data_IF_144765186276
#
_entry.id   IF_144765186276
#
_cell.length_a   1.000
_cell.length_b   1.000
_cell.length_c   1.000
_cell.angle_alpha   90.00
_cell.angle_beta   90.00
_cell.angle_gamma   90.00
#
_symmetry.space_group_name_H-M   'P 1'
#
loop_
_entity.id
_entity.type
_entity.pdbx_description
1 polymer ?
#
# COMPACT_ATOMS: atom_id res chain seq x y z
N UNK A 1 44.67 27.61 22.24
CA UNK A 1 43.30 27.47 22.10
C UNK A 1 42.60 27.44 23.08
N UNK A 2 41.52 28.81 23.27
CA UNK A 2 40.81 29.12 24.57
C UNK A 2 39.68 28.00 24.35
N UNK A 3 39.34 28.02 25.63
CA UNK A 3 38.25 27.01 25.91
C UNK A 3 36.61 27.33 25.17
N UNK A 4 36.48 28.34 24.56
CA UNK A 4 35.33 28.94 24.00
C UNK A 4 35.55 28.35 21.93
N UNK A 5 36.58 28.44 21.77
CA UNK A 5 36.71 27.57 20.57
C UNK A 5 36.64 26.47 20.80
N UNK A 6 37.17 25.29 21.59
CA UNK A 6 37.22 23.62 21.70
C UNK A 6 35.76 24.04 21.69
N UNK A 7 34.78 24.34 22.54
CA UNK A 7 33.57 24.26 22.56
C UNK A 7 32.74 24.28 21.49
N UNK A 8 33.14 25.42 20.37
CA UNK A 8 32.52 26.17 19.23
C UNK A 8 32.97 24.62 18.29
N UNK A 9 33.80 23.89 18.29
CA UNK A 9 34.56 22.84 17.39
C UNK A 9 33.75 21.64 17.76
N UNK A 10 33.65 21.31 18.81
CA UNK A 10 33.05 20.31 19.73
C UNK A 10 31.33 20.15 18.77
N UNK A 11 30.84 21.56 19.44
CA UNK A 11 29.34 21.32 19.18
C UNK A 11 28.98 21.49 17.79
N UNK A 12 29.86 22.20 16.81
CA UNK A 12 29.77 21.98 15.15
C UNK A 12 29.60 20.28 14.69
N UNK A 13 30.90 19.89 15.39
CA UNK A 13 31.22 18.31 15.26
C UNK A 13 30.39 17.22 15.70
N UNK A 14 29.41 17.73 16.62
CA UNK A 14 28.15 16.74 16.67
C UNK A 14 26.82 17.48 16.03
N UNK A 15 26.98 18.73 15.92
CA UNK A 15 25.79 18.86 14.89
C UNK A 15 25.92 18.11 13.68
N UNK A 16 26.91 18.01 13.14
CA UNK A 16 27.02 17.31 11.51
C UNK A 16 27.15 15.86 12.09
N UNK A 17 27.59 15.42 12.81
CA UNK A 17 27.39 14.09 12.53
C UNK A 17 25.93 13.48 13.30
N UNK A 18 25.25 14.41 13.55
CA UNK A 18 23.51 14.70 14.04
C UNK A 18 23.13 14.54 12.63
N UNK A 19 23.12 15.59 11.79
CA UNK A 19 22.66 15.70 10.58
C UNK A 19 22.72 14.18 9.53
N UNK A 20 24.52 14.37 9.64
CA UNK A 20 24.78 12.59 8.81
C UNK A 20 23.85 11.22 8.90
N UNK A 21 23.75 11.49 10.70
CA UNK A 21 22.75 10.04 11.43
C UNK A 21 21.65 10.23 10.32
N UNK A 22 20.92 11.02 10.51
CA UNK A 22 19.59 12.06 10.08
C UNK A 22 19.17 11.08 8.59
N UNK A 23 20.38 12.10 7.73
CA UNK A 23 20.14 11.49 6.06
C UNK A 23 20.70 10.33 6.33
N UNK A 24 21.52 9.51 6.35
CA UNK A 24 21.31 7.99 6.30
C UNK A 24 20.07 7.49 6.77
N UNK A 25 19.59 7.61 7.92
CA UNK A 25 18.52 7.18 7.80
C UNK A 25 17.06 7.61 7.15
N UNK A 26 17.03 8.57 6.99
CA UNK A 26 15.69 9.34 6.07
C UNK A 26 15.95 8.91 4.76
N UNK A 27 17.76 9.00 4.16
CA UNK A 27 17.56 8.58 2.98
C UNK A 27 17.42 7.45 2.47
N UNK A 28 17.45 6.14 3.56
CA UNK A 28 17.32 4.86 3.24
C UNK A 28 15.71 4.79 3.31
N UNK A 29 14.96 5.41 4.08
CA UNK A 29 13.01 5.39 3.93
C UNK A 29 12.81 5.91 2.60
N UNK A 30 13.42 7.35 2.31
CA UNK A 30 12.93 7.63 0.99
C UNK A 30 13.40 6.80 -0.36
N UNK A 31 14.75 6.41 -0.17
CA UNK A 31 15.22 5.44 -1.42
C UNK A 31 14.36 4.35 -0.98
N UNK A 32 13.39 3.71 -0.16
CA UNK A 32 12.90 2.21 0.17
C UNK A 32 11.66 2.38 -0.63
N UNK A 33 10.94 3.98 0.09
CA UNK A 33 9.78 4.25 -0.16
C UNK A 33 9.80 5.02 -2.19
N UNK A 34 10.88 5.54 -2.75
CA UNK A 34 11.08 5.45 -4.21
C UNK A 34 10.97 3.73 -4.57
N UNK A 35 12.10 3.38 -4.32
CA UNK A 35 11.73 1.59 -5.16
C UNK A 35 10.50 1.11 -4.71
N UNK A 36 9.70 1.34 -3.80
CA UNK A 36 8.38 0.87 -3.12
C UNK A 36 7.54 1.81 -4.62
N UNK A 37 7.50 3.00 -4.60
CA UNK A 37 6.47 3.55 -5.64
C UNK A 37 7.24 3.42 -7.21
N UNK A 38 8.14 2.67 -7.09
CA UNK A 38 8.49 2.04 -8.36
C UNK A 38 7.60 0.86 -8.79
N UNK A 39 6.63 0.54 -8.50
CA UNK A 39 5.43 -0.64 -8.77
C UNK A 39 5.82 -1.89 -7.91
N UNK A 40 6.42 -2.06 -6.48
CA UNK A 40 6.51 -3.35 -5.69
C UNK A 40 5.93 -3.27 -4.61
N UNK A 41 5.21 -3.52 -4.89
CA UNK A 41 3.73 -4.12 -3.78
C UNK A 41 4.51 -5.34 -3.20
N UNK A 42 4.37 -5.44 -1.75
CA UNK A 42 4.55 -6.49 -0.76
C UNK A 42 3.55 -7.87 -1.31
N UNK A 43 3.92 -9.05 -0.63
CA UNK A 43 3.21 -9.95 -0.77
C UNK A 43 2.12 -9.88 0.25
N UNK A 44 0.81 -10.12 0.17
CA UNK A 44 0.00 -9.68 0.94
C UNK A 44 0.07 -10.85 2.31
N UNK A 45 -0.08 -10.89 3.14
CA UNK A 45 0.15 -11.68 4.54
C UNK A 45 -0.99 -11.29 5.37
N UNK A 46 -1.29 -12.69 6.42
CA UNK A 46 -1.99 -12.00 7.53
C UNK A 46 -1.77 -11.40 8.39
N UNK A 47 -0.32 -10.27 8.40
CA UNK A 47 0.00 -10.09 9.21
C UNK A 47 0.36 -8.64 8.90
N UNK A 48 -0.34 -8.74 7.26
CA UNK A 48 0.17 -7.29 6.47
C UNK A 48 -0.93 -6.45 7.58
N UNK A 49 -0.54 -5.09 7.49
CA UNK A 49 -0.54 -3.71 8.12
C UNK A 49 -1.58 -3.03 7.35
N UNK A 50 -2.13 -2.35 7.93
CA UNK A 50 -2.92 -0.72 7.34
C UNK A 50 -1.65 0.37 6.73
N UNK A 51 -2.16 0.59 5.59
CA UNK A 51 -1.36 1.59 4.95
C UNK A 51 -0.17 0.82 3.52
N UNK A 52 -0.08 -0.37 4.09
CA UNK A 52 0.68 -1.20 3.35
C UNK A 52 0.42 -1.02 2.01
N UNK A 53 0.78 -0.96 0.89
CA UNK A 53 0.87 -1.49 -0.71
C UNK A 53 1.44 -2.75 -0.75
N UNK A 54 0.06 -4.28 -0.93
CA UNK A 54 0.24 -5.29 -1.12
C UNK A 54 -0.08 -5.62 -2.53
N UNK A 55 0.37 -7.02 -2.61
CA UNK A 55 -0.22 -7.92 -3.60
C UNK A 55 -0.72 -9.19 -3.53
N UNK A 56 -1.66 -9.89 -4.51
CA UNK A 56 -1.85 -11.06 -3.86
C UNK A 56 -2.69 -11.77 -5.01
N UNK A 57 -2.78 -12.96 -5.15
CA UNK A 57 -4.04 -13.63 -6.46
C UNK A 57 -4.54 -14.21 -5.04
N UNK A 58 -6.28 -13.80 -5.76
CA UNK A 58 -7.18 -14.34 -5.00
C UNK A 58 -8.54 -14.45 -6.09
N UNK A 59 -9.46 -15.34 -5.29
CA UNK A 59 -10.53 -15.84 -6.26
C UNK A 59 -11.69 -15.28 -5.58
N UNK A 60 -12.89 -14.64 -6.44
CA UNK A 60 -13.70 -13.73 -6.54
C UNK A 60 -14.87 -14.88 -6.17
N UNK A 61 -15.53 -14.50 -4.80
CA UNK A 61 -16.64 -14.96 -4.34
C UNK A 61 -18.00 -14.02 -5.01
N UNK A 62 -17.80 -12.77 -5.00
CA UNK A 62 -18.60 -12.18 -4.74
C UNK A 62 -18.64 -10.62 -5.53
N UNK A 63 -19.20 -10.15 -6.00
CA UNK A 63 -19.12 -7.97 -6.53
C UNK A 63 -20.47 -7.36 -6.15
N UNK A 64 -20.37 -6.59 -5.72
CA UNK A 64 -21.71 -5.55 -6.23
C UNK A 64 -20.92 -4.21 -5.93
N UNK A 65 -22.00 -3.27 -6.36
CA UNK A 65 -21.65 -1.78 -6.35
C UNK A 65 -21.83 -1.33 -4.85
N UNK A 66 -21.32 0.08 -4.53
CA UNK A 66 -21.86 0.14 -3.53
C UNK A 66 -23.40 1.10 -3.63
N UNK A 67 -23.81 1.53 -2.44
CA UNK A 67 -25.15 2.01 -2.04
C UNK A 67 -25.31 2.93 -2.93
N UNK A 68 -24.08 4.21 -3.35
CA UNK A 68 -24.18 4.85 -4.39
C UNK A 68 -24.33 4.54 -5.93
N UNK A 69 -24.16 3.32 -6.16
CA UNK A 69 -23.87 2.83 -7.10
C UNK A 69 -22.20 3.30 -8.53
N UNK A 70 -21.43 3.96 -7.56
CA UNK A 70 -20.19 4.40 -8.42
C UNK A 70 -18.99 3.16 -8.20
N UNK A 71 -18.86 2.70 -6.94
CA UNK A 71 -17.58 2.27 -6.75
C UNK A 71 -18.01 0.56 -6.19
N UNK A 72 -16.71 -0.37 -7.23
CA UNK A 72 -16.92 -2.04 -6.88
C UNK A 72 -17.05 -2.37 -5.70
N UNK A 73 -17.32 -3.16 -5.40
CA UNK A 73 -16.86 -4.08 -3.91
C UNK A 73 -16.82 -5.66 -4.14
N UNK A 74 -15.50 -6.35 -4.24
CA UNK A 74 -15.39 -7.44 -4.35
C UNK A 74 -15.31 -8.32 -3.13
N UNK A 75 -15.83 -9.35 -2.62
CA UNK A 75 -15.40 -10.01 -1.58
C UNK A 75 -14.47 -11.35 -2.92
N UNK A 76 -13.42 -11.95 -1.84
CA UNK A 76 -12.25 -12.29 -2.15
C UNK A 76 -12.03 -13.59 -1.46
N UNK A 77 -11.47 -14.47 -1.90
CA UNK A 77 -10.52 -15.60 -0.73
C UNK A 77 -8.93 -15.48 -1.10
N UNK A 78 -8.92 -15.80 0.09
CA UNK A 78 -7.19 -15.47 0.21
C UNK A 78 -6.85 -16.37 0.94
N UNK A 79 -6.36 -17.34 1.07
CA UNK A 79 -5.97 -18.51 1.96
C UNK A 79 -7.15 -18.63 3.28
N UNK A 80 -7.92 -19.21 2.48
CA UNK A 80 -9.36 -19.47 3.26
C UNK A 80 -9.40 -17.74 4.27
N UNK A 81 -9.01 -17.14 4.15
CA UNK A 81 -9.82 -15.57 4.64
C UNK A 81 -10.70 -14.90 3.36
N UNK A 82 -11.95 -14.20 3.86
CA UNK A 82 -12.59 -13.52 3.01
C UNK A 82 -12.16 -12.29 3.19
N UNK A 83 -11.47 -11.18 2.59
CA UNK A 83 -11.16 -10.07 2.36
C UNK A 83 -12.08 -9.26 1.42
N UNK A 84 -12.45 -7.98 1.47
CA UNK A 84 -13.13 -7.17 0.79
C UNK A 84 -11.97 -6.12 -0.33
N UNK A 85 -12.31 -6.32 -1.30
CA UNK A 85 -11.63 -5.00 -2.18
C UNK A 85 -12.41 -3.61 -2.24
N UNK A 86 -11.77 -2.98 -2.58
CA UNK A 86 -12.88 -1.20 -3.01
C UNK A 86 -12.05 -1.06 -4.16
N UNK A 87 -13.51 -0.89 -5.28
CA UNK A 87 -12.47 -0.50 -6.10
C UNK A 87 -13.39 0.70 -6.82
N UNK A 88 -12.91 1.86 -6.73
CA UNK A 88 -13.66 3.55 -6.39
C UNK A 88 -13.75 3.58 -8.31
N UNK A 89 -14.81 4.14 -8.53
CA UNK A 89 -15.31 4.62 -9.54
C UNK A 89 -13.83 5.15 -10.61
N UNK A 90 -12.89 6.20 -10.02
CA UNK A 90 -11.90 6.45 -11.12
C UNK A 90 -10.63 5.84 -11.07
N UNK A 91 -10.68 4.67 -10.55
CA UNK A 91 -10.20 3.32 -10.89
C UNK A 91 -11.00 2.07 -11.68
N UNK A 92 -12.03 2.71 -12.51
CA UNK A 92 -12.52 2.10 -13.87
C UNK A 92 -13.41 0.97 -12.84
N UNK A 93 -13.83 1.11 -11.82
CA UNK A 93 -15.16 0.24 -11.55
C UNK A 93 -15.87 -0.16 -12.63
N UNK A 94 -16.70 0.41 -13.16
CA UNK A 94 -17.66 -0.20 -14.06
C UNK A 94 -16.96 -1.30 -15.22
N UNK A 95 -15.85 -0.69 -15.85
CA UNK A 95 -15.07 -1.62 -16.66
C UNK A 95 -14.46 -2.56 -16.10
N UNK A 96 -14.55 -2.73 -14.88
CA UNK A 96 -13.69 -4.10 -13.96
C UNK A 96 -14.82 -4.79 -13.62
N UNK A 97 -16.23 -4.39 -13.75
CA UNK A 97 -17.32 -5.04 -13.26
C UNK A 97 -17.71 -5.81 -14.41
N UNK A 98 -17.49 -5.45 -15.46
CA UNK A 98 -17.80 -5.89 -16.68
C UNK A 98 -17.18 -7.15 -17.16
N UNK A 99 -15.54 -6.99 -16.55
CA UNK A 99 -14.27 -8.43 -16.92
C UNK A 99 -14.19 -9.26 -15.93
N UNK A 100 -14.92 -8.35 -14.59
CA UNK A 100 -14.50 -10.04 -13.42
C UNK A 100 -15.78 -10.80 -13.57
N UNK A 101 -15.51 -12.08 -13.17
CA UNK A 101 -16.85 -12.74 -12.84
C UNK A 101 -16.84 -13.56 -11.62
N UNK A 102 -17.63 -13.98 -10.84
CA UNK A 102 -17.90 -14.60 -9.80
C UNK A 102 -16.89 -15.81 -9.96
N UNK A 103 -15.85 -16.59 -9.48
CA UNK A 103 -15.11 -17.30 -9.71
C UNK A 103 -13.65 -17.38 -10.15
N UNK A 104 -13.13 -15.98 -10.63
CA UNK A 104 -12.31 -15.88 -11.09
C UNK A 104 -10.95 -15.89 -10.53
N UNK A 105 -9.98 -16.17 -10.68
CA UNK A 105 -8.96 -16.11 -9.92
C UNK A 105 -8.29 -14.54 -10.70
N UNK A 106 -7.91 -13.43 -10.01
CA UNK A 106 -7.19 -12.37 -10.07
C UNK A 106 -6.31 -11.93 -9.49
N UNK A 107 -5.51 -10.75 -9.98
CA UNK A 107 -4.29 -10.61 -9.05
C UNK A 107 -4.56 -9.50 -8.77
N UNK A 108 -4.55 -8.98 -7.68
CA UNK A 108 -5.06 -7.45 -7.05
C UNK A 108 -3.58 -6.77 -6.47
N UNK A 109 -3.67 -5.90 -6.33
CA UNK A 109 -2.43 -4.54 -5.89
C UNK A 109 -2.99 -3.41 -5.41
N UNK A 110 -2.97 -3.65 -4.34
CA UNK A 110 -3.51 -2.81 -3.54
C UNK A 110 -2.84 -1.66 -1.84
N UNK A 111 -3.57 -0.74 -1.56
CA UNK A 111 -3.75 -0.45 -0.37
C UNK A 111 -4.89 -1.71 0.64
N UNK A 112 -4.03 -1.56 2.03
CA UNK A 112 -4.55 -2.10 2.89
C UNK A 112 -4.95 -0.49 3.66
N UNK A 113 -6.61 -0.47 4.13
CA UNK A 113 -7.09 -0.13 4.67
C UNK A 113 -7.92 -0.31 5.66
N UNK A 114 -8.66 0.14 6.54
CA UNK A 114 -9.74 -0.44 7.18
C UNK A 114 -10.90 0.32 7.45
N UNK A 115 -12.24 -0.64 7.28
CA UNK A 115 -13.40 -0.37 7.74
C UNK A 115 -14.04 -1.05 8.72
N UNK A 116 -14.67 -0.36 9.68
CA UNK A 116 -15.81 -1.13 10.29
C UNK A 116 -14.75 -2.07 10.93
N UNK A 117 -13.76 -2.11 11.46
CA UNK A 117 -12.80 -2.82 12.04
C UNK A 117 -12.09 -3.89 11.15
N UNK A 118 -12.26 -4.06 10.05
CA UNK A 118 -11.70 -5.08 9.12
C UNK A 118 -11.31 -4.59 8.14
N UNK A 119 -10.18 -5.47 7.57
CA UNK A 119 -9.25 -4.79 6.31
C UNK A 119 -9.74 -5.25 5.51
N UNK A 120 -9.65 -3.95 4.26
CA UNK A 120 -10.07 -3.89 2.93
C UNK A 120 -8.87 -3.37 2.42
N UNK A 121 -8.89 -4.41 0.57
CA UNK A 121 -8.04 -3.43 -0.32
C UNK A 121 -8.20 -2.60 -1.26
N UNK A 122 -7.78 -1.49 -1.01
CA UNK A 122 -7.98 -0.31 -2.04
C UNK A 122 -7.41 -0.26 -3.32
N UNK A 123 -7.97 -0.30 -4.37
CA UNK A 123 -7.39 -0.36 -5.61
C UNK A 123 -7.24 1.18 -5.95
N UNK A 124 -6.25 1.33 -6.32
CA UNK A 124 -5.91 2.86 -6.88
C UNK A 124 -6.18 3.30 -8.46
N UNK A 125 -5.57 2.29 -9.01
CA UNK A 125 -5.96 2.30 -10.41
C UNK A 125 -6.42 0.72 -11.15
N UNK A 126 -6.40 1.12 -12.20
CA UNK A 126 -7.37 -0.50 -13.22
C UNK A 126 -6.44 -1.28 -13.55
N UNK A 127 -5.03 -0.97 -13.70
CA UNK A 127 -3.71 -1.84 -14.00
C UNK A 127 -3.64 -2.53 -12.76
N UNK A 128 -3.91 -2.02 -11.54
CA UNK A 128 -3.61 -2.92 -10.14
C UNK A 128 -4.47 -4.21 -9.73
N UNK A 129 -5.36 -4.43 -11.01
CA UNK A 129 -6.33 -5.83 -11.54
C UNK A 129 -5.67 -6.59 -12.33
N UNK A 130 -5.83 -7.56 -12.29
CA UNK A 130 -5.50 -8.55 -13.43
C UNK A 130 -6.40 -9.93 -13.40
N UNK A 131 -6.32 -9.77 -14.53
CA UNK A 131 -7.39 -11.79 -14.71
C UNK A 131 -6.18 -12.50 -15.17
N UNK A 132 -6.05 -13.54 -14.35
CA UNK A 132 -5.70 -14.54 -14.32
C UNK A 132 -6.10 -15.68 -15.22
#
# INVERSE_FOLDING_TARGET
MEKEEKVVVVLLVMALFSLSTAYLFFGQELAGAGQKSGGKALQYTHESEVGEKVSLDAEVLGKRFTYTGEHLLLEVNFDSEVLSVFIPKTAGAEALDGSINEGDLIGITGIISEYNGKKEIRVERKEDITLK
#
